data_IF_765772292684
#
_entry.id   IF_765772292684
#
_cell.length_a   1.000
_cell.length_b   1.000
_cell.length_c   1.000
_cell.angle_alpha   90.00
_cell.angle_beta   90.00
_cell.angle_gamma   90.00
#
_symmetry.space_group_name_H-M   'P 1'
#
loop_
_entity.id
_entity.type
_entity.pdbx_description
1 polymer ?
#
# COMPACT_ATOMS: atom_id res chain seq x y z
N UNK A 1 -13.59 17.93 -6.23
CA UNK A 1 -12.80 17.36 -7.14
C UNK A 1 -13.27 17.39 -8.68
N UNK A 2 -12.82 17.55 -9.51
CA UNK A 2 -13.11 17.20 -11.18
C UNK A 2 -13.58 15.99 -11.76
N UNK A 3 -14.72 15.51 -12.11
CA UNK A 3 -15.01 14.28 -12.89
C UNK A 3 -13.15 13.42 -13.52
N UNK A 4 -12.44 14.61 -14.52
CA UNK A 4 -11.48 13.95 -14.66
C UNK A 4 -10.26 13.94 -14.15
N UNK A 5 -9.69 14.40 -12.80
CA UNK A 5 -9.14 14.13 -11.81
C UNK A 5 -9.47 12.52 -10.89
N UNK A 6 -10.49 12.95 -11.02
CA UNK A 6 -10.74 11.16 -10.43
C UNK A 6 -10.62 10.00 -11.07
N UNK A 7 -11.01 10.73 -12.40
CA UNK A 7 -10.61 9.69 -12.97
C UNK A 7 -9.20 9.32 -13.74
N UNK A 8 -8.34 10.25 -13.59
CA UNK A 8 -6.93 10.11 -13.33
C UNK A 8 -6.45 9.38 -12.03
N UNK A 9 -7.03 9.34 -11.09
CA UNK A 9 -6.34 8.75 -9.63
C UNK A 9 -6.66 7.50 -9.79
N UNK A 10 -7.74 7.25 -10.18
CA UNK A 10 -8.44 6.08 -10.41
C UNK A 10 -7.59 4.91 -10.98
N UNK A 11 -6.69 5.62 -12.26
CA UNK A 11 -6.21 4.68 -13.75
C UNK A 11 -5.34 4.44 -12.84
N UNK A 12 -4.46 5.58 -12.12
CA UNK A 12 -3.17 5.06 -11.30
C UNK A 12 -3.15 4.45 -10.11
N UNK A 13 -4.76 4.26 -9.11
CA UNK A 13 -4.72 3.42 -8.34
C UNK A 13 -5.01 1.70 -8.90
N UNK A 14 -5.37 1.54 -9.93
CA UNK A 14 -5.44 0.26 -10.65
C UNK A 14 -4.24 -0.19 -11.54
N UNK A 15 -3.48 0.63 -11.26
CA UNK A 15 -2.35 0.39 -11.64
C UNK A 15 -1.24 -0.33 -10.94
N UNK A 16 -0.98 0.89 -9.61
CA UNK A 16 -0.67 -0.06 -8.85
C UNK A 16 -1.40 -0.71 -8.03
N UNK A 17 -2.37 -1.45 -7.87
CA UNK A 17 -2.91 -2.48 -7.77
C UNK A 17 -2.40 -3.26 -8.39
N UNK A 18 -2.56 -3.76 -9.79
CA UNK A 18 -1.85 -4.79 -10.94
C UNK A 18 -0.64 -5.43 -10.30
N UNK A 19 0.50 -4.01 -10.09
CA UNK A 19 1.51 -4.08 -9.70
C UNK A 19 2.13 -5.11 -8.66
N UNK A 20 0.97 -4.59 -7.27
CA UNK A 20 1.53 -5.65 -6.29
C UNK A 20 0.86 -6.97 -6.26
N UNK A 21 -0.17 -6.60 -6.81
CA UNK A 21 -0.83 -8.56 -6.99
C UNK A 21 0.15 -9.07 -8.10
N UNK A 22 0.79 -8.59 -9.00
CA UNK A 22 1.50 -9.69 -9.87
C UNK A 22 2.58 -10.22 -8.93
N UNK A 23 3.29 -9.31 -8.33
CA UNK A 23 4.75 -9.63 -7.62
C UNK A 23 4.02 -10.52 -6.04
N UNK A 24 2.84 -10.66 -5.78
CA UNK A 24 2.35 -11.24 -5.07
C UNK A 24 1.96 -12.78 -5.62
N UNK A 25 1.83 -12.85 -6.79
CA UNK A 25 1.72 -14.43 -7.75
C UNK A 25 2.86 -14.92 -8.36
N UNK A 26 4.11 -14.22 -8.22
CA UNK A 26 5.53 -14.53 -8.77
C UNK A 26 6.47 -14.99 -7.30
N UNK A 27 5.94 -14.53 -6.09
CA UNK A 27 6.86 -14.42 -4.58
C UNK A 27 5.64 -15.64 -4.21
N UNK A 28 4.74 -16.09 -4.20
CA UNK A 28 3.99 -17.46 -3.74
C UNK A 28 4.22 -18.52 -4.39
N UNK A 29 5.39 -18.25 -5.75
CA UNK A 29 5.77 -19.70 -6.24
C UNK A 29 7.09 -19.57 -5.67
N UNK A 30 8.13 -18.52 -4.83
CA UNK A 30 9.25 -18.67 -4.51
C UNK A 30 9.47 -19.41 -3.29
N UNK A 31 8.48 -19.19 -2.58
CA UNK A 31 8.45 -19.50 -0.96
C UNK A 31 8.67 -21.07 -1.09
N UNK A 32 9.84 -21.73 -1.06
CA UNK A 32 10.05 -23.29 -0.70
C UNK A 32 9.38 -23.48 0.01
N UNK A 33 8.57 -24.63 0.08
CA UNK A 33 8.17 -25.69 1.16
C UNK A 33 9.25 -25.73 2.07
N UNK A 34 9.44 -25.41 3.25
CA UNK A 34 9.79 -25.05 4.59
C UNK A 34 10.46 -26.63 5.36
N UNK A 35 11.32 -27.46 4.99
CA UNK A 35 12.08 -28.93 4.86
C UNK A 35 13.06 -29.18 3.97
N UNK A 36 13.49 -28.45 3.29
CA UNK A 36 14.91 -28.70 2.27
C UNK A 36 15.97 -28.16 2.19
N UNK A 37 16.48 -27.85 3.07
CA UNK A 37 17.35 -27.00 3.67
C UNK A 37 18.90 -27.79 4.14
N UNK A 38 19.45 -29.02 3.03
CA UNK A 38 20.99 -29.57 3.59
C UNK A 38 21.81 -28.13 2.90
N UNK A 39 22.03 -27.35 4.53
CA UNK A 39 22.96 -26.69 4.50
C UNK A 39 23.35 -26.21 6.07
N UNK A 40 24.64 -26.06 6.15
CA UNK A 40 25.46 -25.56 7.60
C UNK A 40 24.62 -24.26 8.03
N UNK A 41 24.94 -24.37 9.48
CA UNK A 41 24.33 -23.41 10.75
C UNK A 41 24.20 -21.74 9.75
N UNK A 42 25.15 -21.17 9.02
CA UNK A 42 25.39 -20.63 8.37
C UNK A 42 24.26 -20.21 7.12
N UNK A 43 23.97 -21.45 6.20
CA UNK A 43 23.14 -21.63 5.38
C UNK A 43 21.37 -21.27 5.95
N UNK A 44 21.32 -22.24 6.92
CA UNK A 44 20.26 -21.86 7.33
C UNK A 44 19.90 -20.52 7.85
N UNK A 45 21.10 -19.89 8.74
CA UNK A 45 20.88 -18.08 9.71
C UNK A 45 20.39 -17.50 8.25
N UNK A 46 20.83 -17.78 7.14
CA UNK A 46 20.71 -16.83 5.98
C UNK A 46 19.32 -16.79 5.28
N UNK A 47 19.03 -18.48 5.37
CA UNK A 47 18.01 -18.65 5.03
C UNK A 47 16.14 -18.45 5.56
N UNK A 48 16.67 -17.96 7.05
CA UNK A 48 15.69 -17.68 7.87
C UNK A 48 15.97 -16.13 7.65
N UNK A 49 16.63 -15.82 7.54
CA UNK A 49 16.83 -13.89 7.57
C UNK A 49 16.14 -13.43 6.33
N UNK A 50 16.58 -14.11 5.14
CA UNK A 50 15.57 -14.42 4.04
C UNK A 50 14.36 -14.25 3.99
N UNK A 51 13.47 -15.35 4.34
CA UNK A 51 12.40 -15.80 5.43
C UNK A 51 11.70 -14.80 5.56
N UNK A 52 12.58 -13.99 6.73
CA UNK A 52 11.43 -13.21 7.89
C UNK A 52 11.34 -11.69 7.01
N UNK A 53 12.23 -11.26 5.95
CA UNK A 53 12.63 -10.23 5.16
C UNK A 53 11.36 -10.38 4.24
N UNK A 54 11.14 -11.86 3.66
CA UNK A 54 10.25 -11.92 2.55
C UNK A 54 8.83 -11.27 3.35
N UNK A 55 8.11 -12.25 4.73
CA UNK A 55 7.23 -12.14 5.47
C UNK A 55 6.92 -10.39 5.12
N UNK A 56 8.25 -9.64 5.93
CA UNK A 56 7.74 -8.23 6.06
C UNK A 56 7.15 -7.41 5.09
N UNK A 57 7.89 -7.90 3.76
CA UNK A 57 7.36 -7.19 2.59
C UNK A 57 6.23 -7.56 2.00
N UNK A 58 5.95 -8.62 2.00
CA UNK A 58 4.64 -9.43 1.68
C UNK A 58 3.33 -8.35 3.18
N UNK A 59 3.16 -8.55 4.09
CA UNK A 59 2.80 -7.92 5.29
C UNK A 59 2.75 -6.23 4.59
N UNK A 60 3.60 -5.54 4.27
CA UNK A 60 3.60 -4.07 3.89
C UNK A 60 2.81 -3.98 2.10
N UNK A 61 3.30 -5.11 1.75
CA UNK A 61 2.26 -4.99 -0.08
C UNK A 61 0.52 -4.86 0.02
N UNK A 62 0.51 -6.13 1.26
CA UNK A 62 -1.07 -6.60 1.57
C UNK A 62 -1.65 -5.40 2.21
N UNK A 63 -1.04 -4.50 2.96
CA UNK A 63 -1.29 -3.53 3.58
C UNK A 63 -1.54 -2.37 2.77
N UNK A 64 -0.39 -1.79 1.37
CA UNK A 64 -1.19 -1.41 0.71
C UNK A 64 -2.02 -1.44 -0.28
N UNK A 65 -1.90 -2.75 -0.91
CA UNK A 65 -3.19 -3.53 -1.63
C UNK A 65 -4.79 -2.85 -0.85
N UNK A 66 -4.91 -3.00 0.39
CA UNK A 66 -5.78 -2.74 1.32
C UNK A 66 -6.20 -1.16 1.27
N UNK A 67 -5.13 -0.58 1.30
CA UNK A 67 -4.95 0.94 1.06
C UNK A 67 -5.52 1.28 -0.13
N UNK A 68 -4.92 0.73 -1.01
CA UNK A 68 -5.75 1.28 -2.43
C UNK A 68 -7.02 0.67 -3.55
N UNK A 69 -7.56 -0.23 -2.37
CA UNK A 69 -8.98 -0.67 -2.58
C UNK A 69 -9.83 0.29 -1.63
N UNK A 70 -9.51 0.56 -0.20
CA UNK A 70 -9.92 1.58 0.31
C UNK A 70 -10.32 3.18 -0.99
N UNK A 71 -8.82 3.38 -1.32
CA UNK A 71 -8.99 4.53 -1.61
C UNK A 71 -9.90 4.66 -3.37
N UNK A 72 -10.12 3.43 -3.85
CA UNK A 72 -11.28 2.53 -4.97
C UNK A 72 -12.26 3.34 -4.20
N UNK A 73 -12.80 2.59 -2.76
CA UNK A 73 -13.72 2.81 -2.00
C UNK A 73 -14.17 4.34 -2.06
N UNK A 74 -13.46 4.62 -1.37
CA UNK A 74 -13.64 6.60 -1.42
C UNK A 74 -14.14 7.43 -2.76
N UNK A 75 -13.32 6.96 -3.94
CA UNK A 75 -13.52 7.47 -5.10
C UNK A 75 -15.12 7.00 -5.51
N UNK A 76 -15.45 5.83 -5.13
CA UNK A 76 -17.00 5.58 -5.48
C UNK A 76 -18.17 5.99 -5.16
N UNK A 77 -17.60 6.49 -3.69
CA UNK A 77 -18.40 7.07 -2.47
C UNK A 77 -18.40 8.47 -2.78
N UNK A 78 -18.15 9.31 -3.57
CA UNK A 78 -17.58 10.52 -3.76
C UNK A 78 -16.55 11.28 -2.14
N UNK A 79 -16.25 10.79 -1.99
CA UNK A 79 -15.48 11.30 -0.67
C UNK A 79 -14.21 11.34 -1.01
N UNK A 80 -13.76 10.78 -1.83
CA UNK A 80 -11.96 11.13 -2.52
C UNK A 80 -11.27 12.23 -2.24
N UNK A 81 -10.07 12.57 -1.47
CA UNK A 81 -9.82 13.65 -1.61
C UNK A 81 -10.10 14.65 -0.11
N UNK A 82 -10.65 14.05 1.05
CA UNK A 82 -11.19 14.32 1.78
C UNK A 82 -9.94 13.70 3.07
N UNK A 83 -9.52 14.22 4.17
CA UNK A 83 -8.89 13.95 5.10
C UNK A 83 -9.83 12.88 5.95
N UNK A 84 -9.42 12.37 6.45
CA UNK A 84 -10.56 11.07 7.28
C UNK A 84 -10.54 11.45 8.58
N UNK A 85 -9.64 12.53 8.97
CA UNK A 85 -9.37 13.22 10.30
C UNK A 85 -9.51 14.39 10.90
N UNK A 86 -10.16 15.20 9.47
CA UNK A 86 -9.67 16.68 10.12
C UNK A 86 -10.85 17.37 8.53
N UNK A 87 -11.62 16.27 8.15
CA UNK A 87 -12.38 16.72 6.68
C UNK A 87 -11.81 17.58 5.78
N UNK A 88 -11.04 17.98 5.78
CA UNK A 88 -10.20 19.28 4.80
C UNK A 88 -9.79 18.48 3.90
N UNK A 89 -9.78 19.35 2.51
CA UNK A 89 -9.23 18.65 1.10
C UNK A 89 -7.68 18.58 1.59
N UNK A 90 -7.24 17.28 0.89
CA UNK A 90 -5.89 16.43 0.61
C UNK A 90 -5.85 17.49 -0.65
N UNK A 91 -4.35 17.87 -0.48
CA UNK A 91 -3.38 18.76 -1.64
C UNK A 91 -3.53 17.70 -2.81
N UNK A 92 -3.43 18.42 -3.74
CA UNK A 92 -3.19 17.47 -5.14
C UNK A 92 -1.96 16.69 -4.97
N UNK A 93 -0.61 17.67 -4.89
CA UNK A 93 0.45 17.50 -5.07
C UNK A 93 0.62 16.19 -4.00
N UNK A 94 0.01 16.03 -2.98
CA UNK A 94 0.07 14.50 -1.99
C UNK A 94 -0.68 13.71 -2.86
N UNK A 95 -1.81 13.57 -3.99
CA UNK A 95 -2.67 12.74 -3.85
C UNK A 95 -1.92 12.28 -5.19
N UNK A 96 -0.73 13.53 -6.34
CA UNK A 96 -0.09 12.61 -7.27
C UNK A 96 1.16 11.53 -6.64
N UNK A 97 1.44 12.13 -5.56
CA UNK A 97 2.54 11.35 -5.22
C UNK A 97 2.64 9.91 -4.25
N UNK A 98 0.76 10.17 -3.53
CA UNK A 98 0.26 8.97 -2.40
C UNK A 98 -0.55 9.03 -2.83
N UNK A 99 -1.37 8.29 -4.07
CA UNK A 99 -2.69 8.58 -4.55
C UNK A 99 -3.77 7.30 -3.40
N UNK A 100 -3.24 6.78 -3.11
CA UNK A 100 -3.84 5.66 -1.97
C UNK A 100 -3.99 6.54 -0.31
N UNK A 101 -3.36 7.61 -0.35
CA UNK A 101 -3.34 8.33 0.83
C UNK A 101 -4.79 9.43 1.86
N UNK A 102 -5.29 8.53 3.04
CA UNK A 102 -6.55 8.79 3.31
C UNK A 102 -6.32 10.22 4.32
N UNK A 103 -5.07 10.52 4.90
CA UNK A 103 -4.97 11.73 5.48
C UNK A 103 -4.07 13.05 4.61
N UNK A 104 -4.49 14.26 5.16
CA UNK A 104 -3.45 15.43 4.54
C UNK A 104 -2.43 15.48 5.60
N UNK A 105 -1.04 16.25 5.48
CA UNK A 105 0.03 16.24 5.83
C UNK A 105 -0.13 16.58 7.18
N UNK A 106 -0.86 17.55 7.68
CA UNK A 106 -0.91 17.67 8.76
C UNK A 106 -1.32 17.11 10.14
N UNK A 107 -1.69 16.05 9.45
CA UNK A 107 -2.62 15.06 10.61
C UNK A 107 -1.84 14.36 10.02
N UNK A 108 -1.05 13.01 9.25
CA UNK A 108 -0.21 12.50 9.62
C UNK A 108 0.90 12.47 10.22
N UNK A 109 1.36 13.75 10.70
CA UNK A 109 2.71 14.78 11.47
C UNK A 109 2.29 14.66 12.81
N UNK A 110 1.25 14.33 12.99
CA UNK A 110 0.63 14.36 14.50
C UNK A 110 -0.13 15.55 15.08
N UNK A 111 -0.06 16.39 13.86
CA UNK A 111 -0.57 17.59 14.15
C UNK A 111 -2.55 17.33 14.89
N UNK A 112 -2.78 17.58 15.42
CA UNK A 112 -4.23 17.45 15.98
C UNK A 112 -4.94 18.74 15.16
N UNK A 113 -5.69 18.20 14.38
CA UNK A 113 -7.17 19.41 14.07
C UNK A 113 -8.64 18.28 14.59
N UNK A 114 -8.40 18.65 16.16
CA UNK A 114 -9.94 18.57 16.33
C UNK A 114 -10.01 20.01 17.35
N UNK A 115 -10.49 21.06 16.54
CA UNK A 115 -11.43 22.26 17.34
C UNK A 115 -12.80 21.72 17.00
#
# INVERSE_FOLDING_TARGET
MRQADLQRYKRLLLEKQRQLSSVQEDAGTRVPAAGGLEGDLIDQANADAEAELQIRLHQTDGRLLRAIEEALGRIRRGTYGLCEVCKKPISRVRLEAVSWTRLCRECKEGGRSAA
#
